data_IF_917550621567
#
_entry.id   IF_917550621567
#
_cell.length_a   1.000
_cell.length_b   1.000
_cell.length_c   1.000
_cell.angle_alpha   90.00
_cell.angle_beta   90.00
_cell.angle_gamma   90.00
#
_symmetry.space_group_name_H-M   'P 1'
#
loop_
_entity.id
_entity.type
_entity.pdbx_description
1 polymer ?
#
# COMPACT_ATOMS: atom_id res chain seq x y z
N UNK A 1 -2.64 -5.61 -11.59
CA UNK A 1 -2.86 -4.91 -11.03
C UNK A 1 -3.41 -3.36 -12.08
N UNK A 2 -4.66 -2.95 -11.34
CA UNK A 2 -5.64 -2.57 -12.78
C UNK A 2 -5.26 -0.54 -12.28
N UNK A 3 -5.32 0.19 -13.20
CA UNK A 3 -5.10 1.46 -13.01
C UNK A 3 -5.77 2.18 -11.85
N UNK A 4 -7.33 2.34 -11.79
CA UNK A 4 -7.93 2.97 -10.95
C UNK A 4 -7.69 2.52 -8.96
N UNK A 5 -7.29 0.71 -9.55
CA UNK A 5 -7.31 0.78 -7.59
C UNK A 5 -5.98 1.52 -7.18
N UNK A 6 -4.59 1.56 -8.02
CA UNK A 6 -3.58 2.41 -7.70
C UNK A 6 -4.12 3.84 -6.85
N UNK A 7 -4.93 4.98 -7.32
CA UNK A 7 -5.77 5.96 -6.70
C UNK A 7 -5.79 5.52 -5.48
N UNK A 8 -7.13 4.59 -5.15
CA UNK A 8 -7.62 4.31 -3.67
C UNK A 8 -6.51 3.57 -3.08
N UNK A 9 -5.30 2.97 -2.91
CA UNK A 9 -4.13 2.33 -2.34
C UNK A 9 -3.57 3.70 -2.16
N UNK A 10 -3.13 4.74 -2.86
CA UNK A 10 -2.33 5.63 -2.32
C UNK A 10 -3.20 6.61 -1.73
N UNK A 11 -4.22 6.79 -1.67
CA UNK A 11 -4.95 7.51 -0.80
C UNK A 11 -5.22 6.77 0.69
N UNK A 12 -5.21 5.76 0.44
CA UNK A 12 -5.59 5.02 1.96
C UNK A 12 -4.17 4.67 2.58
N UNK A 13 -2.92 4.94 1.94
CA UNK A 13 -1.78 4.96 2.48
C UNK A 13 -1.39 6.22 2.87
N UNK A 14 -1.44 7.06 2.64
CA UNK A 14 -1.52 8.60 3.09
C UNK A 14 -2.47 8.63 4.36
N UNK A 15 -3.60 8.63 4.27
CA UNK A 15 -4.06 8.44 5.54
C UNK A 15 -3.98 7.86 6.60
N UNK A 16 -3.55 6.28 6.19
CA UNK A 16 -2.41 5.53 6.97
C UNK A 16 -1.65 6.08 7.79
N UNK A 17 -0.40 6.46 7.19
CA UNK A 17 0.97 6.57 7.63
C UNK A 17 0.53 7.91 8.18
N UNK A 18 -0.52 9.14 8.44
CA UNK A 18 -1.06 10.27 9.09
C UNK A 18 -1.68 10.02 10.03
N UNK A 19 -2.22 8.81 10.34
CA UNK A 19 -3.52 8.36 11.41
C UNK A 19 -2.22 7.72 11.85
N UNK A 20 -1.31 7.00 11.31
CA UNK A 20 -0.47 6.29 12.57
C UNK A 20 0.72 7.47 13.18
N UNK A 21 1.07 8.54 12.67
CA UNK A 21 1.87 10.13 13.08
C UNK A 21 1.25 10.52 13.92
N UNK A 22 -0.17 10.51 14.10
CA UNK A 22 -0.42 11.14 15.49
C UNK A 22 -1.01 10.17 16.30
N UNK A 23 -0.44 8.89 16.54
CA UNK A 23 -0.85 7.97 16.78
C UNK A 23 -2.39 7.25 17.42
N UNK A 24 -3.04 7.29 16.34
CA UNK A 24 -4.54 6.84 16.02
C UNK A 24 -3.87 5.47 15.30
N UNK A 25 -4.08 4.46 16.49
CA UNK A 25 -4.04 3.17 15.88
C UNK A 25 -5.38 2.09 15.13
N UNK A 26 -5.82 2.17 16.35
CA UNK A 26 -7.14 1.68 16.40
C UNK A 26 -7.88 1.20 15.49
N UNK A 27 -8.68 2.58 14.51
CA UNK A 27 -9.31 1.59 12.83
C UNK A 27 -8.21 1.56 12.06
N UNK A 28 -7.28 1.63 12.34
CA UNK A 28 -6.51 1.30 11.24
C UNK A 28 -6.32 -0.70 11.06
N UNK A 29 -5.97 -1.06 12.55
CA UNK A 29 -6.37 -2.32 12.54
C UNK A 29 -7.06 -3.27 12.37
N UNK A 30 -8.97 -1.98 12.42
CA UNK A 30 -10.23 -3.01 11.92
C UNK A 30 -10.47 -3.08 10.69
N UNK A 31 -9.68 -1.51 9.90
CA UNK A 31 -9.42 -1.91 8.53
C UNK A 31 -9.05 -2.89 7.88
N UNK A 32 -7.84 -2.77 8.14
CA UNK A 32 -6.39 -4.07 7.96
C UNK A 32 -7.45 -5.37 7.76
N UNK A 33 -8.13 -6.01 8.87
CA UNK A 33 -8.46 -7.20 9.55
C UNK A 33 -10.02 -7.13 8.56
N UNK A 34 -10.51 -6.07 8.58
CA UNK A 34 -11.72 -6.35 7.59
C UNK A 34 -11.32 -6.31 5.71
N UNK A 35 -10.24 -5.67 5.73
CA UNK A 35 -9.66 -6.03 4.06
C UNK A 35 -8.94 -7.34 3.44
N UNK A 36 -8.49 -8.14 4.86
CA UNK A 36 -8.05 -9.76 4.65
C UNK A 36 -9.24 -10.51 4.36
N UNK A 37 -10.49 -10.01 5.20
CA UNK A 37 -11.75 -11.06 5.02
C UNK A 37 -12.51 -10.58 3.84
N UNK A 38 -12.83 -9.15 3.42
CA UNK A 38 -13.38 -8.90 2.31
C UNK A 38 -12.32 -9.37 0.83
N UNK A 39 -10.98 -9.27 0.94
CA UNK A 39 -9.91 -9.27 -0.15
C UNK A 39 -9.83 -11.22 -0.41
N UNK A 40 -10.16 -12.12 0.17
CA UNK A 40 -10.57 -13.37 0.58
C UNK A 40 -11.79 -13.72 -0.13
N UNK A 41 -12.58 -12.72 0.85
CA UNK A 41 -13.79 -13.11 0.38
C UNK A 41 -13.77 -13.06 -1.63
N UNK A 42 -13.87 -11.73 -1.88
CA UNK A 42 -13.81 -11.38 -3.36
C UNK A 42 -12.96 -12.35 -4.31
N UNK A 43 -11.55 -12.56 -3.61
CA UNK A 43 -10.92 -13.78 -4.77
C UNK A 43 -11.46 -14.93 -4.93
N UNK A 44 -12.04 -15.65 -3.87
CA UNK A 44 -12.94 -17.16 -3.94
C UNK A 44 -14.24 -16.52 -4.87
N UNK A 45 -14.58 -15.69 -5.08
CA UNK A 45 -15.81 -15.55 -5.89
C UNK A 45 -15.05 -15.42 -7.29
N UNK A 46 -14.29 -13.94 -7.73
CA UNK A 46 -14.19 -13.64 -8.42
C UNK A 46 -13.05 -14.87 -9.22
N UNK A 47 -12.52 -15.60 -8.51
CA UNK A 47 -11.33 -16.40 -9.28
C UNK A 47 -11.71 -17.91 -9.45
N UNK A 48 -12.41 -18.44 -7.94
CA UNK A 48 -12.90 -20.20 -8.08
C UNK A 48 -13.89 -20.22 -8.65
N UNK A 49 -14.91 -19.26 -8.09
CA UNK A 49 -16.76 -19.66 -8.67
C UNK A 49 -16.69 -18.99 -9.80
N UNK A 50 -16.54 -17.59 -10.24
CA UNK A 50 -16.26 -17.48 -11.66
C UNK A 50 -15.55 -17.30 -12.82
N UNK A 51 -14.32 -17.84 -12.24
CA UNK A 51 -13.10 -18.60 -12.77
C UNK A 51 -12.59 -17.34 -13.62
N UNK A 52 -12.31 -16.06 -13.61
CA UNK A 52 -11.91 -15.01 -14.00
C UNK A 52 -10.78 -14.80 -14.26
N UNK A 53 -9.64 -15.89 -14.00
CA UNK A 53 -7.64 -15.87 -13.92
C UNK A 53 -7.56 -14.81 -13.45
N UNK A 54 -6.76 -14.08 -13.99
CA UNK A 54 -5.81 -13.21 -13.37
C UNK A 54 -6.17 -11.85 -13.82
N UNK A 55 -7.61 -12.08 -14.51
CA UNK A 55 -8.57 -10.61 -14.17
C UNK A 55 -9.44 -10.44 -13.19
N UNK A 56 -9.70 -11.90 -12.54
CA UNK A 56 -10.33 -11.58 -11.22
C UNK A 56 -9.46 -11.60 -9.96
N UNK A 57 -8.30 -11.48 -10.21
CA UNK A 57 -7.37 -11.37 -9.50
C UNK A 57 -7.00 -9.79 -9.41
N UNK A 58 -6.72 -9.14 -10.27
CA UNK A 58 -6.68 -7.78 -10.19
C UNK A 58 -8.18 -7.10 -9.96
N UNK A 59 -9.23 -7.49 -10.12
CA UNK A 59 -10.44 -6.68 -9.55
C UNK A 59 -11.11 -7.17 -8.44
N UNK A 60 -10.56 -8.34 -7.66
CA UNK A 60 -10.91 -8.64 -6.40
C UNK A 60 -9.38 -7.51 -5.63
N UNK A 61 -8.24 -6.87 -5.95
CA UNK A 61 -7.26 -6.62 -5.27
C UNK A 61 -8.19 -4.93 -5.45
N UNK A 62 -8.40 -4.24 -6.52
CA UNK A 62 -9.21 -3.44 -6.92
C UNK A 62 -10.47 -3.13 -5.76
N UNK A 63 -11.36 -3.74 -5.50
CA UNK A 63 -12.00 -3.73 -4.84
C UNK A 63 -11.99 -3.50 -3.38
N UNK A 64 -11.05 -4.63 -2.97
CA UNK A 64 -10.10 -4.31 -1.58
C UNK A 64 -9.57 -2.88 -1.23
N UNK A 65 -9.17 -2.11 -2.43
CA UNK A 65 -8.24 -1.16 -1.88
C UNK A 65 -9.52 0.07 -2.10
N UNK A 66 -10.53 -0.09 -3.07
CA UNK A 66 -11.93 0.73 -2.47
C UNK A 66 -12.14 0.72 -1.59
N UNK A 67 -12.60 -0.58 -0.95
CA UNK A 67 -13.09 -0.61 0.41
C UNK A 67 -12.44 0.22 1.86
N UNK A 68 -10.59 -0.33 1.55
CA UNK A 68 -10.00 0.57 2.61
C UNK A 68 -10.29 1.94 2.62
N UNK A 69 -9.68 2.01 1.29
CA UNK A 69 -9.83 3.88 1.00
C UNK A 69 -11.73 4.25 1.66
N UNK A 70 -12.53 3.29 1.59
CA UNK A 70 -14.05 4.49 1.89
C UNK A 70 -13.89 4.03 3.62
N UNK A 71 -13.68 2.85 4.14
CA UNK A 71 -13.59 2.81 5.17
C UNK A 71 -12.99 3.78 6.12
N UNK A 72 -11.27 4.06 6.00
CA UNK A 72 -10.55 4.90 6.76
C UNK A 72 -11.08 6.05 6.35
N UNK A 73 -11.44 6.86 4.85
CA UNK A 73 -12.16 8.27 5.12
C UNK A 73 -13.45 8.31 5.95
N UNK A 74 -14.31 7.35 5.64
CA UNK A 74 -15.34 7.29 6.86
C UNK A 74 -15.21 7.69 8.23
N UNK A 75 -14.20 6.97 8.60
CA UNK A 75 -13.66 6.95 9.96
C UNK A 75 -13.02 8.32 10.53
N UNK A 76 -12.36 9.18 9.56
CA UNK A 76 -11.62 9.99 9.47
C UNK A 76 -12.97 11.50 9.15
N UNK A 77 -13.99 11.31 8.25
CA UNK A 77 -14.99 12.02 8.28
C UNK A 77 -16.03 12.35 9.60
N UNK A 78 -16.11 11.11 10.05
CA UNK A 78 -16.82 11.52 11.49
C UNK A 78 -16.46 11.79 12.88
N UNK A 79 -14.87 11.91 12.82
CA UNK A 79 -13.71 12.43 13.62
C UNK A 79 -13.63 13.70 14.01
N UNK A 80 -13.80 13.83 15.20
CA UNK A 80 -13.58 14.99 15.85
C UNK A 80 -12.01 15.63 15.20
N UNK A 81 -12.03 17.52 14.90
CA UNK A 81 -10.68 18.25 14.59
C UNK A 81 -9.51 18.15 16.37
N UNK A 82 -10.33 17.75 17.70
CA UNK A 82 -9.37 17.87 18.35
C UNK A 82 -8.26 16.57 18.43
N UNK A 83 -9.26 15.43 17.63
CA UNK A 83 -8.54 14.03 17.81
C UNK A 83 -7.90 13.40 16.50
N UNK A 84 -8.38 14.49 15.64
CA UNK A 84 -7.23 14.31 13.94
C UNK A 84 -6.50 15.66 13.75
N UNK A 85 -5.85 16.28 14.86
CA UNK A 85 -5.41 17.49 14.94
C UNK A 85 -5.31 18.05 13.62
N UNK A 86 -6.02 18.14 12.12
CA UNK A 86 -6.64 18.90 11.43
C UNK A 86 -7.75 18.53 11.00
N UNK A 87 -8.65 19.01 10.19
CA UNK A 87 -9.91 18.80 9.27
C UNK A 87 -9.79 18.54 7.99
N UNK A 88 -10.22 17.20 7.81
CA UNK A 88 -9.89 17.20 6.34
C UNK A 88 -10.59 18.04 5.64
N UNK A 89 -9.92 18.54 4.53
CA UNK A 89 -10.47 19.78 3.43
C UNK A 89 -9.84 19.21 2.08
N UNK A 90 -11.21 18.95 1.65
CA UNK A 90 -10.81 18.50 -0.09
C UNK A 90 -10.16 19.46 -0.95
N UNK A 91 -10.52 20.61 -0.54
CA UNK A 91 -9.96 21.83 -1.71
C UNK A 91 -9.22 23.40 -0.83
N UNK A 92 -8.33 22.76 -0.35
CA UNK A 92 -7.45 24.19 0.38
C UNK A 92 -6.17 24.95 -0.82
N UNK A 93 -6.12 25.67 -1.11
CA UNK A 93 -5.53 25.90 -2.07
C UNK A 93 -3.44 26.60 -1.65
N UNK A 94 -4.04 26.81 -0.41
CA UNK A 94 -2.73 27.00 0.51
C UNK A 94 -1.82 25.92 0.62
N UNK A 95 -2.79 24.55 0.01
CA UNK A 95 -1.33 23.50 0.84
C UNK A 95 -0.97 23.33 -0.65
N UNK A 96 -1.51 23.51 -1.77
CA UNK A 96 -0.61 23.92 -3.34
C UNK A 96 0.56 25.04 -3.05
N UNK A 97 0.79 25.45 -2.17
CA UNK A 97 1.91 26.18 -2.23
C UNK A 97 3.13 25.62 -1.00
N UNK A 98 3.00 24.39 -0.47
CA UNK A 98 3.30 24.08 -0.27
C UNK A 98 4.11 22.35 -0.89
N UNK A 99 3.66 22.23 -1.63
CA UNK A 99 3.64 21.24 -2.24
C UNK A 99 5.20 21.23 -3.38
N UNK A 100 6.18 22.26 -3.30
CA UNK A 100 7.29 22.35 -3.87
C UNK A 100 8.30 21.84 -3.01
N UNK A 101 7.75 21.96 -1.66
CA UNK A 101 8.82 21.87 -0.69
C UNK A 101 8.56 19.88 -0.55
N UNK A 102 6.99 19.63 -0.49
CA UNK A 102 7.12 18.27 -0.58
C UNK A 102 7.88 17.51 -1.53
N UNK A 103 7.59 17.95 -3.07
CA UNK A 103 8.00 17.25 -4.23
C UNK A 103 9.23 17.12 -4.08
N UNK A 104 10.53 18.13 -3.32
CA UNK A 104 12.20 18.14 -3.11
C UNK A 104 12.65 17.04 -2.94
N UNK A 105 11.91 16.61 -1.41
CA UNK A 105 12.30 15.11 -0.96
C UNK A 105 11.49 13.93 -1.38
N UNK A 106 10.58 14.48 -1.78
CA UNK A 106 9.22 12.86 -2.54
C UNK A 106 10.11 12.36 -3.82
N UNK A 107 10.38 13.51 -4.65
CA UNK A 107 10.70 12.93 -5.89
C UNK A 107 12.30 11.93 -5.94
N UNK A 108 12.99 12.34 -4.88
CA UNK A 108 14.09 11.68 -4.36
C UNK A 108 14.01 10.87 -4.06
N UNK A 109 13.18 10.39 -3.09
CA UNK A 109 12.95 9.25 -1.92
C UNK A 109 12.46 8.49 -3.19
N UNK A 110 11.13 8.90 -4.44
CA UNK A 110 10.68 8.53 -5.47
C UNK A 110 11.79 7.41 -6.35
N UNK A 111 13.07 8.01 -6.49
CA UNK A 111 13.60 7.51 -7.43
C UNK A 111 14.55 6.58 -6.86
N UNK A 112 14.82 6.41 -5.66
CA UNK A 112 15.58 5.87 -4.69
C UNK A 112 14.64 4.46 -5.11
N UNK A 113 13.57 4.21 -3.99
CA UNK A 113 12.52 2.98 -4.57
C UNK A 113 12.69 2.65 -5.80
N UNK A 114 12.51 3.16 -6.83
CA UNK A 114 11.97 2.93 -8.26
C UNK A 114 13.72 2.33 -8.93
N UNK A 115 14.80 2.71 -7.94
CA UNK A 115 16.41 2.07 -8.84
C UNK A 115 16.36 0.84 -8.04
N UNK A 116 15.78 0.42 -6.72
CA UNK A 116 15.74 -0.51 -5.79
C UNK A 116 14.62 -1.84 -6.14
N UNK A 117 13.69 -1.18 -7.16
CA UNK A 117 12.69 -2.64 -7.60
C UNK A 117 13.45 -2.19 -8.95
N UNK A 118 13.38 -1.55 -9.98
CA UNK A 118 14.59 -2.16 -10.96
C UNK A 118 15.82 -2.69 -10.75
N UNK A 119 16.35 -2.53 -10.16
CA UNK A 119 17.51 -3.35 -9.50
C UNK A 119 17.48 -4.56 -9.10
N UNK A 120 16.23 -4.71 -8.35
CA UNK A 120 15.65 -6.23 -8.23
C UNK A 120 15.57 -7.46 -9.77
N UNK A 121 14.96 -6.44 -10.58
CA UNK A 121 13.95 -6.75 -11.93
C UNK A 121 15.34 -7.21 -12.60
N UNK A 122 16.13 -6.66 -12.72
CA UNK A 122 17.06 -6.62 -13.45
C UNK A 122 18.18 -8.29 -13.34
N UNK A 123 18.40 -7.92 -11.44
CA UNK A 123 19.06 -9.55 -11.36
C UNK A 123 18.11 -10.15 -11.16
N UNK A 124 16.67 -10.53 -11.22
CA UNK A 124 15.45 -11.46 -12.08
C UNK A 124 16.09 -11.66 -13.47
N UNK A 125 15.98 -10.93 -14.07
CA UNK A 125 16.18 -11.28 -15.43
C UNK A 125 17.48 -11.99 -15.78
N UNK A 126 18.39 -11.73 -14.89
CA UNK A 126 19.77 -12.06 -15.02
C UNK A 126 19.89 -13.87 -14.97
N UNK A 127 18.89 -14.05 -13.49
CA UNK A 127 18.79 -15.12 -12.88
C UNK A 127 18.05 -15.94 -14.00
N UNK A 128 17.13 -15.71 -14.52
CA UNK A 128 16.27 -16.35 -15.71
C UNK A 128 17.43 -16.57 -17.04
N UNK A 129 18.36 -15.94 -17.35
CA UNK A 129 19.34 -16.46 -18.13
C UNK A 129 19.79 -16.99 -17.84
N UNK A 130 20.79 -17.13 -16.36
CA UNK A 130 21.31 -18.40 -16.19
C UNK A 130 21.15 -19.55 -16.40
N UNK A 131 19.59 -19.82 -15.64
CA UNK A 131 19.07 -21.34 -15.82
C UNK A 131 17.42 -21.60 -14.51
N UNK A 132 17.01 -22.36 -15.04
CA UNK A 132 15.74 -22.23 -13.94
C UNK A 132 16.13 -22.63 -12.48
N UNK A 133 17.06 -23.07 -12.46
CA UNK A 133 17.78 -23.27 -11.02
C UNK A 133 17.71 -22.23 -10.27
N UNK A 134 18.52 -21.29 -10.74
CA UNK A 134 19.01 -19.80 -10.61
C UNK A 134 17.89 -19.37 -9.70
N UNK A 135 17.31 -18.57 -11.07
CA UNK A 135 15.76 -18.35 -10.94
C UNK A 135 15.51 -18.72 -9.66
N UNK A 136 15.04 -19.81 -9.48
CA UNK A 136 13.97 -20.22 -8.49
C UNK A 136 14.52 -19.94 -6.72
N UNK A 137 16.22 -20.26 -6.86
CA UNK A 137 16.86 -19.80 -5.72
C UNK A 137 16.78 -18.18 -5.37
N UNK A 138 17.15 -17.34 -6.55
CA UNK A 138 16.73 -16.09 -6.39
C UNK A 138 15.42 -15.38 -6.25
N UNK A 139 14.27 -16.22 -6.70
CA UNK A 139 12.70 -16.14 -5.90
C UNK A 139 12.70 -16.38 -4.38
N UNK A 140 12.84 -17.52 -3.76
CA UNK A 140 12.93 -17.69 -3.05
C UNK A 140 13.72 -17.32 -1.93
N UNK A 141 15.13 -16.56 -1.86
CA UNK A 141 15.75 -15.83 -1.58
C UNK A 141 15.16 -14.13 -1.46
N UNK A 142 14.53 -13.47 -2.67
CA UNK A 142 14.02 -12.23 -2.62
C UNK A 142 12.60 -11.98 -1.69
N UNK A 143 11.93 -13.43 -1.75
CA UNK A 143 10.83 -13.54 -0.93
C UNK A 143 10.99 -13.21 0.90
N UNK A 144 12.36 -14.54 0.74
CA UNK A 144 12.80 -14.29 2.36
C UNK A 144 13.23 -13.02 2.85
N UNK A 145 13.65 -11.90 2.19
CA UNK A 145 14.35 -10.89 2.34
C UNK A 145 13.22 -9.65 2.21
N UNK A 146 12.36 -9.91 1.06
CA UNK A 146 10.90 -9.00 1.81
C UNK A 146 10.41 -9.00 2.77
N UNK A 147 10.09 -10.42 3.53
CA UNK A 147 10.08 -10.73 4.19
C UNK A 147 10.47 -10.28 5.65
N UNK A 148 11.80 -10.15 5.72
CA UNK A 148 12.44 -9.76 6.60
C UNK A 148 12.83 -8.40 7.01
N UNK A 149 12.91 -7.85 5.96
CA UNK A 149 12.41 -6.41 5.88
C UNK A 149 11.44 -5.63 6.05
N UNK A 150 10.10 -6.30 5.48
CA UNK A 150 8.92 -5.57 5.97
C UNK A 150 8.48 -5.63 7.60
N UNK A 151 8.78 -6.60 8.49
CA UNK A 151 8.83 -6.69 10.04
C UNK A 151 9.34 -5.64 11.10
N UNK A 152 10.85 -5.46 10.53
CA UNK A 152 11.46 -4.35 11.13
C UNK A 152 10.51 -3.24 10.94
N UNK A 153 10.52 -2.95 9.53
CA UNK A 153 9.43 -1.63 8.88
C UNK A 153 8.01 -1.28 9.63
N UNK A 154 7.29 -2.55 9.70
CA UNK A 154 6.12 -1.84 10.44
C UNK A 154 6.64 -2.19 12.03
N UNK A 155 7.23 -2.66 12.46
CA UNK A 155 7.65 -2.06 13.96
C UNK A 155 8.37 -1.23 13.71
N UNK A 156 8.98 -0.38 13.61
CA UNK A 156 9.67 1.00 13.05
C UNK A 156 8.51 2.20 12.84
N UNK A 157 6.99 1.84 12.09
CA UNK A 157 5.89 2.59 12.52
C UNK A 157 5.43 2.77 13.27
N UNK A 158 4.89 1.28 14.20
CA UNK A 158 4.30 1.57 15.76
C UNK A 158 5.22 2.04 16.68
N UNK A 159 6.78 2.25 16.57
CA UNK A 159 7.54 2.71 17.94
C UNK A 159 7.42 4.32 17.84
N UNK A 160 7.36 4.38 17.03
CA UNK A 160 7.46 6.43 16.54
C UNK A 160 6.90 6.83 17.04
N UNK A 161 5.96 6.49 18.25
CA UNK A 161 5.04 7.44 19.09
C UNK A 161 4.90 7.52 20.73
#
# INVERSE_FOLDING_TARGET
MCLPGLFFNMQFECTRRYLLAIGVRTPILYVLVAAIAVHLTSLVICVLIEDMGIFGVGLSTSITYTINWFLISLYTYFQSEEVLQAKWRLFDVHILWSMPMFLKYGVPSCFMLLIEWWGTEIIGIFAGWLGVAELATFTIISNILLISVEIPYAISLTSSC
#
